data_IF_697301787038
#
_entry.id   IF_697301787038
#
_cell.length_a   1.000
_cell.length_b   1.000
_cell.length_c   1.000
_cell.angle_alpha   90.00
_cell.angle_beta   90.00
_cell.angle_gamma   90.00
#
_symmetry.space_group_name_H-M   'P 1'
#
loop_
_entity.id
_entity.type
_entity.pdbx_description
1 polymer ?
#
# COMPACT_ATOMS: atom_id res chain seq x y z
N UNK A 1 -9.75 -27.03 1.93
CA UNK A 1 -8.80 -26.55 1.52
C UNK A 1 -9.25 -25.10 1.00
N UNK A 2 -9.91 -25.32 -0.23
CA UNK A 2 -10.98 -23.63 -0.89
C UNK A 2 -11.06 -22.66 -0.56
N UNK A 3 -12.04 -23.25 0.97
CA UNK A 3 -12.82 -21.92 1.54
C UNK A 3 -12.02 -21.47 2.38
N UNK A 4 -10.98 -22.10 2.89
CA UNK A 4 -9.74 -20.77 3.45
C UNK A 4 -8.92 -20.03 2.72
N UNK A 5 -8.46 -21.01 1.57
CA UNK A 5 -7.58 -20.03 0.79
C UNK A 5 -8.86 -18.81 0.10
N UNK A 6 -9.70 -18.50 -0.03
CA UNK A 6 -10.65 -17.48 -0.30
C UNK A 6 -10.87 -16.93 1.24
N UNK A 7 -10.98 -16.97 2.30
CA UNK A 7 -11.28 -16.05 3.12
C UNK A 7 -9.84 -15.05 3.71
N UNK A 8 -8.76 -15.50 3.62
CA UNK A 8 -7.46 -14.73 3.84
C UNK A 8 -7.16 -13.75 2.57
N UNK A 9 -7.77 -14.49 1.40
CA UNK A 9 -7.60 -13.08 0.32
C UNK A 9 -8.38 -12.03 0.44
N UNK A 10 -9.90 -12.25 1.05
CA UNK A 10 -10.79 -11.36 0.80
C UNK A 10 -10.03 -10.30 2.28
N UNK A 11 -9.91 -10.72 3.04
CA UNK A 11 -9.40 -9.85 4.14
C UNK A 11 -7.95 -8.93 3.89
N UNK A 12 -7.44 -9.80 2.80
CA UNK A 12 -5.95 -9.35 2.55
C UNK A 12 -6.71 -7.87 1.47
N UNK A 13 -7.87 -8.16 0.97
CA UNK A 13 -7.98 -7.19 -0.13
C UNK A 13 -8.82 -5.91 0.39
N UNK A 14 -9.56 -6.22 1.65
CA UNK A 14 -9.94 -5.07 1.98
C UNK A 14 -9.25 -4.04 3.41
N UNK A 15 -7.99 -5.33 3.88
CA UNK A 15 -7.03 -4.51 4.46
C UNK A 15 -6.14 -3.24 3.74
N UNK A 16 -5.80 -3.58 1.78
CA UNK A 16 -5.47 -3.50 1.34
C UNK A 16 -6.50 -2.01 1.20
N UNK A 17 -7.63 -2.40 0.83
CA UNK A 17 -8.33 -0.28 0.76
C UNK A 17 -8.45 -0.15 1.35
N UNK A 18 -8.19 -0.43 3.15
CA UNK A 18 -8.48 0.58 4.25
C UNK A 18 -7.18 1.38 4.55
N UNK A 19 -5.96 0.49 4.14
CA UNK A 19 -4.88 1.26 3.69
C UNK A 19 -4.53 2.35 3.16
N UNK A 20 -4.89 1.79 1.90
CA UNK A 20 -5.06 3.02 0.60
C UNK A 20 -6.36 4.10 1.19
N UNK A 21 -6.88 4.21 1.91
CA UNK A 21 -7.77 5.18 2.47
C UNK A 21 -6.83 6.11 4.06
N UNK A 22 -6.17 5.24 4.08
CA UNK A 22 -5.76 5.45 5.49
C UNK A 22 -4.49 6.36 5.26
N UNK A 23 -3.84 6.39 3.94
CA UNK A 23 -2.73 6.66 3.46
C UNK A 23 -3.25 8.44 2.79
N UNK A 24 -4.30 8.00 2.23
CA UNK A 24 -4.87 9.43 1.29
C UNK A 24 -5.02 10.41 2.41
N UNK A 25 -5.60 10.07 4.01
CA UNK A 25 -6.02 11.28 4.99
C UNK A 25 -4.67 11.09 5.83
N UNK A 26 -3.70 10.49 6.03
CA UNK A 26 -2.38 10.99 6.65
C UNK A 26 -1.40 11.89 6.41
N UNK A 27 -1.49 12.93 7.64
CA UNK A 27 -0.97 13.92 7.48
C UNK A 27 0.90 13.21 7.32
N UNK A 28 1.20 12.61 7.76
CA UNK A 28 2.10 12.10 7.56
C UNK A 28 2.80 11.70 6.30
N UNK A 29 1.63 10.76 5.58
CA UNK A 29 1.92 10.21 4.26
C UNK A 29 1.90 11.29 3.56
N UNK A 30 1.28 12.68 3.32
CA UNK A 30 1.13 13.88 2.04
C UNK A 30 2.27 14.34 2.46
N UNK A 31 3.41 13.85 3.61
CA UNK A 31 4.15 15.16 3.72
C UNK A 31 5.69 14.53 3.87
N UNK A 32 5.97 13.28 3.58
CA UNK A 32 6.92 11.99 3.46
C UNK A 32 6.98 11.86 1.72
N UNK A 33 8.49 11.51 1.45
CA UNK A 33 8.54 10.56 0.26
C UNK A 33 8.81 9.17 1.07
N UNK A 34 7.98 8.08 0.55
CA UNK A 34 8.25 6.94 1.25
C UNK A 34 8.90 5.66 0.22
N UNK A 35 10.39 6.40 0.51
CA UNK A 35 11.06 5.28 0.00
C UNK A 35 11.59 3.81 0.57
N UNK A 36 11.89 2.91 -0.58
CA UNK A 36 12.45 1.64 0.34
C UNK A 36 11.56 1.10 1.35
N UNK A 37 10.30 1.63 1.83
CA UNK A 37 9.30 0.94 2.48
C UNK A 37 8.64 -0.74 1.94
N UNK A 38 8.18 -1.49 2.90
CA UNK A 38 7.53 -2.33 2.13
C UNK A 38 6.01 -2.90 2.91
N UNK A 39 5.10 -3.60 2.23
CA UNK A 39 3.61 -3.52 2.61
C UNK A 39 4.52 -5.47 3.72
N UNK A 40 4.03 -6.05 4.84
CA UNK A 40 4.45 -7.26 5.39
C UNK A 40 2.93 -7.66 5.46
N UNK A 41 2.95 -8.49 4.54
CA UNK A 41 1.42 -9.81 4.46
C UNK A 41 1.93 -11.00 5.64
N UNK A 42 0.68 -10.86 6.31
CA UNK A 42 0.54 -11.91 7.65
C UNK A 42 -0.63 -12.56 7.85
N UNK A 43 -0.61 -14.14 7.40
CA UNK A 43 -1.73 -14.69 7.53
C UNK A 43 -1.65 -15.82 8.85
N UNK A 44 -2.61 -16.27 9.55
CA UNK A 44 -2.63 -17.81 9.99
C UNK A 44 -4.03 -18.13 9.75
N UNK A 45 -4.11 -19.12 10.32
CA UNK A 45 -5.78 -20.21 9.92
C UNK A 45 -6.89 -19.17 10.07
N UNK A 46 -6.83 -17.99 11.07
CA UNK A 46 -7.88 -17.34 11.74
C UNK A 46 -8.05 -16.16 10.67
N UNK A 47 -6.91 -15.39 10.81
CA UNK A 47 -6.63 -13.56 10.27
C UNK A 47 -5.85 -13.55 9.33
N UNK A 48 -6.43 -12.53 8.43
CA UNK A 48 -4.72 -12.00 7.62
C UNK A 48 -4.95 -10.41 7.86
N UNK A 49 -3.76 -9.59 7.93
CA UNK A 49 -3.75 -8.66 7.93
C UNK A 49 -2.42 -8.03 7.16
N UNK A 50 -1.79 -6.53 6.67
CA UNK A 50 -0.97 -6.13 6.41
C UNK A 50 -0.34 -4.73 7.18
N UNK A 51 0.49 -4.45 7.19
CA UNK A 51 1.40 -3.76 7.61
C UNK A 51 2.29 -2.86 7.20
N UNK A 52 2.70 -1.73 6.91
CA UNK A 52 3.86 -1.09 6.71
C UNK A 52 4.96 -0.92 7.39
N UNK A 53 5.79 -1.70 6.96
CA UNK A 53 7.28 -1.51 7.70
C UNK A 53 8.48 -0.90 7.02
N UNK A 54 9.72 -0.98 7.39
CA UNK A 54 10.66 -0.10 6.92
C UNK A 54 11.37 1.40 6.46
N UNK A 55 10.68 2.56 7.21
CA UNK A 55 10.60 3.40 7.39
C UNK A 55 12.08 4.30 7.13
N UNK A 56 13.30 3.61 7.06
CA UNK A 56 14.85 3.84 7.56
C UNK A 56 15.16 4.90 6.12
N UNK A 57 14.59 4.88 5.29
CA UNK A 57 14.49 5.84 4.10
C UNK A 57 13.77 6.54 3.79
N UNK A 58 12.45 6.67 4.87
CA UNK A 58 11.08 7.76 4.73
C UNK A 58 11.67 9.42 4.57
N UNK A 59 11.33 10.04 3.85
CA UNK A 59 11.81 11.42 4.22
C UNK A 59 10.87 12.26 4.58
N UNK A 60 11.14 13.33 5.18
CA UNK A 60 10.15 14.47 5.09
C UNK A 60 10.40 15.48 4.04
N UNK A 61 9.09 15.69 2.53
CA UNK A 61 9.05 16.56 2.00
C UNK A 61 10.04 17.92 1.85
N UNK A 62 10.80 18.16 1.27
CA UNK A 62 11.28 19.90 1.35
C UNK A 62 10.12 20.71 1.35
N UNK A 63 10.27 22.20 2.42
CA UNK A 63 9.23 23.28 1.81
C UNK A 63 8.51 23.26 0.40
N UNK A 64 7.26 23.86 0.76
CA UNK A 64 6.88 24.12 -0.58
C UNK A 64 6.92 22.90 -1.69
N UNK A 65 6.91 21.40 -1.42
CA UNK A 65 7.00 20.76 -2.06
C UNK A 65 5.76 19.09 -1.76
N UNK A 66 4.80 19.40 -2.35
CA UNK A 66 3.56 18.28 -2.75
C UNK A 66 3.93 17.13 -3.43
N UNK A 67 3.53 15.91 -2.74
CA UNK A 67 3.41 14.92 -4.06
C UNK A 67 2.01 14.22 -3.90
N UNK A 68 1.64 13.50 -4.81
CA UNK A 68 0.24 12.76 -5.14
C UNK A 68 0.79 10.99 -4.92
N UNK A 69 1.58 10.63 -4.72
CA UNK A 69 2.11 9.00 -4.82
C UNK A 69 1.48 8.07 -5.94
N UNK A 70 0.92 8.83 -6.34
CA UNK A 70 0.23 8.21 -7.74
C UNK A 70 0.68 8.38 -9.06
N UNK A 71 1.87 9.14 -9.39
CA UNK A 71 2.66 9.84 -10.21
C UNK A 71 4.06 9.14 -10.31
N UNK A 72 4.24 8.95 -11.74
CA UNK A 72 5.90 8.31 -12.29
C UNK A 72 6.58 9.13 -11.52
N UNK A 73 7.40 8.73 -11.09
CA UNK A 73 8.97 9.47 -10.55
C UNK A 73 9.53 10.27 -11.44
N UNK A 74 10.02 11.45 -11.50
CA UNK A 74 10.52 12.63 -12.67
C UNK A 74 11.72 12.89 -11.50
N UNK A 75 13.05 13.24 -11.92
CA UNK A 75 14.08 13.80 -11.62
C UNK A 75 13.58 15.02 -10.73
N UNK A 76 13.65 15.26 -9.39
CA UNK A 76 13.32 16.24 -8.90
C UNK A 76 11.99 16.52 -8.31
N UNK A 77 10.91 15.89 -8.86
CA UNK A 77 9.33 15.77 -8.55
C UNK A 77 9.13 14.85 -6.73
N UNK A 78 9.97 13.96 -6.29
CA UNK A 78 10.08 13.06 -5.21
C UNK A 78 8.84 12.37 -5.03
N UNK A 79 8.13 12.38 -6.33
CA UNK A 79 6.89 11.44 -6.51
C UNK A 79 7.48 9.86 -5.76
N UNK A 80 7.05 9.10 -4.97
CA UNK A 80 7.52 7.60 -4.66
C UNK A 80 6.60 6.82 -5.59
N UNK A 81 5.73 6.95 -6.15
CA UNK A 81 4.76 5.89 -6.48
C UNK A 81 3.71 5.01 -5.87
N UNK A 82 3.71 5.67 -4.17
CA UNK A 82 3.44 4.38 -3.72
C UNK A 82 2.15 3.88 -3.55
N UNK A 83 1.15 4.97 -3.72
CA UNK A 83 -0.14 4.57 -3.88
C UNK A 83 -0.63 3.71 -5.23
N UNK A 84 0.64 4.11 -6.34
CA UNK A 84 0.04 3.78 -7.99
C UNK A 84 0.47 1.83 -7.67
N UNK A 85 1.54 1.76 -6.65
CA UNK A 85 2.20 0.26 -6.56
C UNK A 85 0.68 0.05 -5.81
N UNK A 86 0.24 0.38 -4.37
CA UNK A 86 -0.70 -0.37 -3.86
C UNK A 86 -1.83 -0.52 -4.65
N UNK A 87 -2.31 0.52 -5.64
CA UNK A 87 -3.58 0.46 -6.66
C UNK A 87 -2.91 -0.69 -7.29
N UNK A 88 -1.95 -1.07 -7.95
CA UNK A 88 -1.72 -2.20 -8.28
C UNK A 88 -2.06 -3.53 -8.02
N UNK A 89 -1.10 -3.43 -6.46
CA UNK A 89 -1.51 -4.88 -5.88
C UNK A 89 -2.99 -5.33 -5.62
N UNK A 90 -3.64 -4.09 -5.36
CA UNK A 90 -5.27 -4.07 -4.58
C UNK A 90 -5.66 -4.89 -6.01
N UNK A 91 -5.56 -4.56 -7.68
CA UNK A 91 -6.19 -4.85 -8.80
C UNK A 91 -5.81 -6.36 -8.93
N UNK A 92 -4.80 -7.05 -8.95
CA UNK A 92 -3.90 -7.93 -9.13
C UNK A 92 -4.84 -8.87 -8.07
N UNK A 93 -4.91 -8.88 -6.36
CA UNK A 93 -5.36 -9.13 -5.70
C UNK A 93 -7.04 -9.34 -5.82
N UNK A 94 -7.33 -8.47 -6.32
CA UNK A 94 -8.76 -8.77 -6.68
C UNK A 94 -9.18 -9.81 -8.06
N UNK A 95 -8.38 -9.75 -9.22
CA UNK A 95 -8.25 -10.41 -10.60
C UNK A 95 -7.96 -11.93 -9.71
N UNK A 96 -6.84 -12.22 -8.92
CA UNK A 96 -6.92 -13.64 -8.09
C UNK A 96 -7.93 -14.04 -7.37
N UNK A 97 -9.46 -13.76 -6.80
CA UNK A 97 -10.11 -13.83 -5.79
C UNK A 97 -10.84 -13.74 -6.73
N UNK A 98 -10.97 -13.42 -8.16
CA UNK A 98 -12.23 -13.66 -9.21
C UNK A 98 -12.17 -14.36 -10.29
N UNK A 99 -10.74 -15.02 -10.36
CA UNK A 99 -10.85 -16.24 -11.21
C UNK A 99 -10.89 -17.61 -10.63
N UNK A 100 -12.03 -17.57 -8.92
CA UNK A 100 -11.70 -19.06 -8.80
C UNK A 100 -13.09 -19.28 -9.02
#
# INVERSE_FOLDING_TARGET
MNLLLIHYRTQYLERLIELRSACIHSSFFQTHELIGSSLLFVHDENKASIWMIDFGKTRLLPDNIHITHEKPWMRGSHEDGYLFGLDNLISILQEIITEV
#
